data_IF_955390388701
#
_entry.id   IF_955390388701
#
_cell.length_a   1.000
_cell.length_b   1.000
_cell.length_c   1.000
_cell.angle_alpha   90.00
_cell.angle_beta   90.00
_cell.angle_gamma   90.00
#
_symmetry.space_group_name_H-M   'P 1'
#
loop_
_entity.id
_entity.type
_entity.pdbx_description
1 polymer ?
#
# COMPACT_ATOMS: atom_id res chain seq x y z
N UNK A 1 -7.20 -0.27 21.21
CA UNK A 1 -8.66 0.28 19.99
C UNK A 1 -8.96 -1.34 19.98
N UNK A 2 -9.88 -1.81 21.11
CA UNK A 2 -10.38 -2.68 21.52
C UNK A 2 -11.61 -3.44 21.17
N UNK A 3 -12.33 -1.66 20.57
CA UNK A 3 -13.63 -2.05 20.21
C UNK A 3 -14.03 -2.63 18.74
N UNK A 4 -15.21 -3.14 18.95
CA UNK A 4 -15.33 -4.45 17.68
C UNK A 4 -15.83 -3.22 16.48
N UNK A 5 -16.32 -2.13 16.61
CA UNK A 5 -16.47 -1.48 15.31
C UNK A 5 -15.33 -0.83 14.48
N UNK A 6 -14.37 -0.45 15.55
CA UNK A 6 -12.91 -0.33 15.30
C UNK A 6 -11.99 -1.45 14.43
N UNK A 7 -12.53 -2.48 15.11
CA UNK A 7 -11.83 -3.72 14.33
C UNK A 7 -12.62 -3.98 13.41
N UNK A 8 -13.72 -4.01 12.68
CA UNK A 8 -14.30 -4.11 11.74
C UNK A 8 -13.89 -3.32 10.72
N UNK A 9 -13.72 -1.97 10.97
CA UNK A 9 -13.66 -0.59 10.04
C UNK A 9 -11.98 -1.48 9.19
N UNK A 10 -10.94 -1.26 10.11
CA UNK A 10 -9.85 -1.71 9.86
C UNK A 10 -9.52 -3.22 9.22
N UNK A 11 -10.03 -4.16 9.34
CA UNK A 11 -10.40 -5.40 8.34
C UNK A 11 -11.22 -4.60 6.91
N UNK A 12 -12.25 -4.03 6.97
CA UNK A 12 -12.86 -3.55 5.79
C UNK A 12 -11.88 -2.59 5.29
N UNK A 13 -10.87 -1.79 5.65
CA UNK A 13 -9.62 -1.06 4.58
C UNK A 13 -8.92 -1.99 5.00
N UNK A 14 -8.14 -3.11 5.27
CA UNK A 14 -6.96 -4.14 4.61
C UNK A 14 -7.67 -5.01 3.56
N UNK A 15 -9.26 -5.44 3.24
CA UNK A 15 -10.01 -5.87 2.72
C UNK A 15 -9.91 -5.23 1.23
N UNK A 16 -9.90 -3.64 1.04
CA UNK A 16 -10.45 -2.68 0.19
C UNK A 16 -9.00 -2.31 -0.16
N UNK A 17 -7.95 -2.39 0.51
CA UNK A 17 -6.98 -2.12 0.01
C UNK A 17 -5.94 -3.47 -0.62
N UNK A 18 -6.10 -4.84 -0.23
CA UNK A 18 -5.88 -6.10 -0.80
C UNK A 18 -6.71 -5.75 -2.40
N UNK A 19 -8.03 -5.84 -2.13
CA UNK A 19 -8.64 -5.78 -3.87
C UNK A 19 -8.10 -4.80 -4.61
N UNK A 20 -7.87 -3.62 -4.55
CA UNK A 20 -6.83 -2.49 -5.17
C UNK A 20 -5.62 -3.37 -5.68
N UNK A 21 -4.81 -3.21 -4.36
CA UNK A 21 -3.52 -4.28 -5.05
C UNK A 21 -3.23 -5.14 -5.83
N UNK A 22 -4.56 -6.20 -6.03
CA UNK A 22 -4.77 -7.29 -7.15
C UNK A 22 -4.82 -6.43 -8.54
N UNK A 23 -5.32 -5.89 -8.81
CA UNK A 23 -5.45 -4.69 -9.40
C UNK A 23 -4.75 -4.29 -10.38
N UNK A 24 -3.31 -4.04 -10.04
CA UNK A 24 -2.27 -3.05 -10.38
C UNK A 24 -1.40 -3.66 -11.21
N UNK A 25 -1.17 -3.45 -12.32
CA UNK A 25 -0.48 -3.82 -13.36
C UNK A 25 1.20 -3.58 -12.95
N UNK A 26 1.89 -2.60 -12.90
CA UNK A 26 2.76 -2.39 -12.48
C UNK A 26 3.24 -3.20 -11.57
N UNK A 27 3.47 -4.26 -11.70
CA UNK A 27 4.05 -5.71 -10.55
C UNK A 27 5.49 -4.80 -10.09
N UNK A 28 6.64 -4.80 -11.06
CA UNK A 28 7.64 -4.18 -10.56
C UNK A 28 8.12 -3.08 -9.48
N UNK A 29 7.15 -2.19 -9.50
CA UNK A 29 7.20 -1.56 -8.50
C UNK A 29 6.28 -1.36 -7.28
N UNK A 30 5.09 -2.64 -7.38
CA UNK A 30 4.61 -3.30 -6.11
C UNK A 30 5.12 -4.19 -5.65
N UNK A 31 6.05 -4.77 -6.45
CA UNK A 31 6.88 -5.84 -5.61
C UNK A 31 8.05 -5.31 -4.88
N UNK A 32 8.76 -4.16 -5.23
CA UNK A 32 9.77 -3.42 -4.75
C UNK A 32 9.24 -2.61 -3.37
N UNK A 33 7.95 -1.91 -3.25
CA UNK A 33 7.31 -1.95 -2.26
C UNK A 33 6.76 -2.99 -1.15
N UNK A 34 6.26 -3.90 -1.61
CA UNK A 34 6.35 -4.98 -0.74
C UNK A 34 7.44 -4.90 0.08
N UNK A 35 8.53 -5.53 -0.89
CA UNK A 35 9.86 -6.14 -0.21
C UNK A 35 10.46 -5.13 0.87
N UNK A 36 10.24 -3.52 0.49
CA UNK A 36 11.26 -2.52 1.35
C UNK A 36 10.20 -2.77 2.69
N UNK A 37 8.56 -2.76 2.93
CA UNK A 37 8.07 -2.32 4.01
C UNK A 37 7.70 -3.51 5.13
N UNK A 38 7.52 -4.70 3.99
CA UNK A 38 7.41 -5.96 4.73
C UNK A 38 8.52 -6.34 5.44
N UNK A 39 10.32 -5.45 4.84
CA UNK A 39 11.10 -6.31 5.32
C UNK A 39 11.59 -5.57 7.14
N UNK A 40 10.85 -4.42 7.08
CA UNK A 40 10.67 -4.29 8.26
C UNK A 40 9.07 -4.15 9.53
N UNK A 41 8.45 -4.62 8.94
CA UNK A 41 7.27 -5.65 9.45
C UNK A 41 6.50 -4.81 9.48
N UNK A 42 6.14 -3.44 8.22
CA UNK A 42 4.97 -2.88 7.62
C UNK A 42 4.12 -2.56 6.45
N UNK A 43 3.96 -4.62 6.40
CA UNK A 43 3.11 -5.33 5.75
C UNK A 43 2.10 -5.39 5.08
N UNK A 44 1.05 -4.62 6.09
CA UNK A 44 -0.55 -4.51 6.01
C UNK A 44 -0.71 -3.15 4.66
N UNK A 45 -1.79 -4.47 3.81
CA UNK A 45 -1.98 -3.85 2.94
C UNK A 45 -2.33 -2.46 2.52
N UNK A 46 -3.18 -2.09 3.74
CA UNK A 46 -3.60 -0.31 3.32
C UNK A 46 -1.80 0.43 3.43
N UNK A 47 -0.69 0.24 3.74
CA UNK A 47 0.53 0.70 4.03
C UNK A 47 1.23 0.56 2.63
N UNK A 48 0.89 -0.70 2.02
CA UNK A 48 1.76 -1.49 0.75
C UNK A 48 1.38 -0.25 -0.08
N UNK A 49 -0.35 -0.21 -0.25
CA UNK A 49 -1.20 0.82 -1.40
C UNK A 49 -0.96 2.01 -1.27
N UNK A 50 -0.79 2.68 0.21
CA UNK A 50 -0.60 4.13 0.10
C UNK A 50 0.59 4.57 -0.80
N UNK A 51 1.93 3.30 -0.06
CA UNK A 51 2.92 3.43 -0.28
C UNK A 51 3.67 3.34 -1.82
N UNK A 52 2.98 2.26 -2.72
CA UNK A 52 2.52 2.04 -3.76
C UNK A 52 2.20 3.58 -4.44
N UNK A 53 0.85 4.04 -4.19
CA UNK A 53 0.60 5.53 -4.72
C UNK A 53 1.22 6.21 -4.80
N UNK A 54 1.98 6.85 -3.45
CA UNK A 54 2.95 7.50 -3.33
C UNK A 54 4.56 7.51 -4.37
N UNK A 55 5.09 6.30 -4.35
CA UNK A 55 6.15 5.82 -4.97
C UNK A 55 6.01 6.38 -6.61
N UNK A 56 4.69 5.46 -7.02
CA UNK A 56 4.16 5.93 -8.49
C UNK A 56 3.61 7.72 -9.20
N UNK A 57 3.58 8.03 -7.70
CA UNK A 57 3.12 9.82 -8.33
C UNK A 57 4.46 9.96 -8.65
N UNK A 58 5.70 10.09 -7.72
CA UNK A 58 7.11 10.47 -7.34
C UNK A 58 7.86 10.03 -8.56
N UNK A 59 7.47 8.73 -9.07
CA UNK A 59 8.40 8.18 -10.52
C UNK A 59 7.79 8.76 -11.87
N UNK A 60 6.60 9.78 -11.64
CA UNK A 60 6.13 10.03 -13.04
C UNK A 60 6.63 12.23 -12.85
N UNK A 61 7.40 12.40 -11.38
CA UNK A 61 7.97 13.76 -11.36
C UNK A 61 9.00 13.82 -12.12
N UNK A 62 9.29 15.24 -13.18
CA UNK A 62 10.79 15.28 -13.70
C UNK A 62 11.50 16.22 -12.31
N UNK A 63 12.51 16.34 -12.23
CA UNK A 63 13.28 17.70 -11.39
C UNK A 63 13.60 18.53 -12.52
N UNK A 64 13.15 19.68 -12.13
CA UNK A 64 13.93 21.01 -12.96
C UNK A 64 14.83 21.85 -12.30
N UNK A 65 15.73 22.25 -12.95
CA UNK A 65 17.25 22.78 -12.21
C UNK A 65 16.32 24.30 -12.36
#
# INVERSE_FOLDING_TARGET
MDDPATLRMMEEEELKSFKQLTEIKNRKLLDSVIATYCEIGMCNYSTILMMYQEQLKASKKELTW
#
